data_IF_376814257063
#
_entry.id   IF_376814257063
#
_cell.length_a   1.000
_cell.length_b   1.000
_cell.length_c   1.000
_cell.angle_alpha   90.00
_cell.angle_beta   90.00
_cell.angle_gamma   90.00
#
_symmetry.space_group_name_H-M   'P 1'
#
loop_
_entity.id
_entity.type
_entity.pdbx_description
1 polymer ?
#
# COMPACT_ATOMS: atom_id res chain seq x y z
N UNK A 1 12.04 1.83 7.10
CA UNK A 1 11.76 0.42 6.66
C UNK A 1 10.60 0.08 5.63
N UNK A 2 10.66 -0.89 4.87
CA UNK A 2 9.18 -1.30 4.16
C UNK A 2 8.65 -2.20 4.11
N UNK A 3 7.36 -2.70 3.88
CA UNK A 3 6.18 -3.34 3.74
C UNK A 3 5.46 -3.49 2.31
N UNK A 4 5.74 -5.12 2.27
CA UNK A 4 4.83 -5.45 1.32
C UNK A 4 3.57 -5.87 1.59
N UNK A 5 2.37 -5.16 1.21
CA UNK A 5 0.92 -4.73 1.54
C UNK A 5 0.31 -5.49 0.25
N UNK A 6 -0.89 -5.86 0.64
CA UNK A 6 -1.57 -6.22 -0.51
C UNK A 6 -3.36 -5.94 -0.23
N UNK A 7 -3.89 -5.51 -1.21
CA UNK A 7 -4.98 -4.76 -1.34
C UNK A 7 -6.27 -6.07 -1.67
N UNK A 8 -7.03 -5.81 -1.51
CA UNK A 8 -8.38 -5.88 -2.00
C UNK A 8 -8.77 -5.07 -3.03
N UNK A 9 -9.69 -5.89 -4.14
CA UNK A 9 -10.13 -4.53 -5.23
C UNK A 9 -10.60 -3.39 -4.71
N UNK A 10 -11.34 -2.81 -3.77
CA UNK A 10 -11.92 -1.91 -3.26
C UNK A 10 -11.18 -0.89 -2.95
N UNK A 11 -10.52 -1.39 -1.85
CA UNK A 11 -9.73 -0.85 -0.83
C UNK A 11 -8.54 -0.16 -1.85
N UNK A 12 -7.53 -1.39 -3.14
CA UNK A 12 -6.74 -0.68 -3.91
C UNK A 12 -7.30 0.65 -4.34
N UNK A 13 -8.80 0.74 -4.77
CA UNK A 13 -9.34 1.99 -5.74
C UNK A 13 -8.99 2.83 -4.80
N UNK A 14 -9.83 3.25 -3.21
CA UNK A 14 -9.37 3.54 -2.33
C UNK A 14 -7.84 4.53 -2.37
N UNK A 15 -7.10 3.63 -2.08
CA UNK A 15 -5.27 3.50 -1.57
C UNK A 15 -5.04 4.26 -3.51
N UNK A 16 -5.20 3.91 -4.14
CA UNK A 16 -4.40 4.74 -5.69
C UNK A 16 -4.35 6.11 -5.81
N UNK A 17 -4.78 7.21 -4.87
CA UNK A 17 -4.54 8.45 -4.81
C UNK A 17 -3.35 8.99 -3.51
N UNK A 18 -2.93 8.26 -2.90
CA UNK A 18 -1.88 7.73 -2.13
C UNK A 18 -0.98 7.13 -2.57
N UNK A 19 -1.20 5.83 -2.79
CA UNK A 19 -0.33 5.29 -3.77
C UNK A 19 0.67 6.14 -4.49
N UNK A 20 0.44 6.77 -5.58
CA UNK A 20 0.44 7.47 -6.83
C UNK A 20 1.38 8.50 -5.89
N UNK A 21 1.12 9.22 -5.21
CA UNK A 21 1.80 10.16 -4.51
C UNK A 21 3.12 10.24 -3.55
N UNK A 22 3.03 8.45 -3.13
CA UNK A 22 4.31 8.16 -2.33
C UNK A 22 5.00 6.83 -2.65
N UNK A 23 4.21 6.35 -3.77
CA UNK A 23 4.77 4.89 -3.70
C UNK A 23 5.83 4.70 -4.96
N UNK A 24 7.43 4.59 -4.20
CA UNK A 24 8.39 4.72 -5.51
C UNK A 24 8.10 3.24 -6.00
N UNK A 25 7.42 3.03 -6.73
CA UNK A 25 7.34 2.19 -7.86
C UNK A 25 7.85 0.82 -7.88
N UNK A 26 6.97 0.12 -7.15
CA UNK A 26 6.64 -1.60 -7.27
C UNK A 26 4.97 -1.96 -6.85
N UNK A 27 4.65 -2.18 -8.13
CA UNK A 27 3.60 -3.08 -8.07
C UNK A 27 4.12 -4.74 -8.31
N UNK A 28 3.54 -5.57 -7.81
CA UNK A 28 3.40 -6.96 -7.44
C UNK A 28 2.23 -7.89 -7.91
N UNK A 29 1.88 -8.47 -8.72
CA UNK A 29 0.86 -9.09 -9.08
C UNK A 29 0.00 -9.48 -7.98
N UNK A 30 -1.26 -9.45 -8.25
CA UNK A 30 -2.51 -9.28 -7.46
C UNK A 30 -2.41 -8.57 -6.12
N UNK A 31 -2.18 -7.29 -6.78
CA UNK A 31 -2.42 -5.76 -6.26
C UNK A 31 -1.72 -5.88 -4.80
N UNK A 32 -0.50 -6.41 -5.08
CA UNK A 32 0.43 -5.85 -4.20
C UNK A 32 1.60 -5.06 -4.20
N UNK A 33 1.73 -4.23 -3.20
CA UNK A 33 2.78 -2.94 -3.63
C UNK A 33 3.41 -3.67 -2.22
N UNK A 34 4.87 -2.42 -2.93
CA UNK A 34 6.38 -2.51 -2.38
C UNK A 34 6.10 -1.25 -1.16
N UNK A 35 5.79 -0.89 0.20
CA UNK A 35 5.32 0.57 0.53
C UNK A 35 6.54 0.72 1.64
N UNK A 36 6.99 1.82 1.36
CA UNK A 36 7.68 2.36 2.46
C UNK A 36 7.06 2.69 4.05
N UNK A 37 7.39 3.32 5.06
CA UNK A 37 6.57 3.88 6.04
C UNK A 37 5.97 4.46 6.21
N UNK A 38 6.13 5.75 5.53
CA UNK A 38 5.22 6.89 5.17
C UNK A 38 3.98 6.85 4.53
N UNK A 39 4.19 5.85 3.21
CA UNK A 39 2.90 5.88 2.72
C UNK A 39 1.74 4.75 3.47
N UNK A 40 2.58 3.40 4.41
CA UNK A 40 1.42 2.60 5.49
C UNK A 40 1.16 3.80 6.33
N UNK A 41 1.94 4.68 6.85
CA UNK A 41 1.08 5.92 7.98
C UNK A 41 0.13 6.50 7.37
N UNK A 42 0.09 7.11 5.67
CA UNK A 42 -1.01 7.56 4.95
C UNK A 42 -2.18 6.72 4.39
N UNK A 43 -2.02 5.28 4.48
CA UNK A 43 -3.20 4.47 4.15
C UNK A 43 -3.78 4.08 5.64
N UNK A 44 -2.85 4.08 6.58
CA UNK A 44 -3.67 4.20 8.01
C UNK A 44 -4.53 5.19 8.44
N UNK A 45 -4.02 6.56 8.07
CA UNK A 45 -4.71 7.53 8.45
C UNK A 45 -5.99 7.85 7.60
N UNK A 46 -5.98 7.19 6.55
CA UNK A 46 -7.21 7.37 5.61
C UNK A 46 -8.23 6.18 5.78
N UNK A 47 -8.04 5.17 6.83
CA UNK A 47 -9.02 3.74 6.86
C UNK A 47 -8.86 3.00 5.88
N UNK A 48 -7.69 2.91 5.07
CA UNK A 48 -7.21 2.37 4.69
C UNK A 48 -7.10 0.85 4.60
N UNK A 49 -7.60 -0.31 4.90
CA UNK A 49 -7.72 -1.93 5.07
C UNK A 49 -6.80 -2.28 3.85
N UNK A 50 -5.80 -3.14 4.59
CA UNK A 50 -4.54 -4.07 3.65
C UNK A 50 -4.66 -4.84 4.78
N UNK A 51 -3.47 -5.90 3.91
CA UNK A 51 -2.48 -7.42 4.72
C UNK A 51 -1.19 -6.72 4.36
N UNK A 52 -0.38 -6.78 5.65
CA UNK A 52 0.57 -6.60 5.49
C UNK A 52 1.19 -8.19 5.77
N UNK A 53 1.95 -8.49 4.05
CA UNK A 53 2.84 -10.39 4.04
C UNK A 53 3.87 -9.86 4.69
N UNK A 54 4.46 -9.31 4.51
CA UNK A 54 6.12 -8.99 4.70
C UNK A 54 6.94 -7.09 5.13
N UNK A 55 7.79 -7.47 5.94
CA UNK A 55 8.21 -6.21 6.57
C UNK A 55 9.94 -6.48 5.84
N UNK A 56 10.74 -5.22 5.58
CA UNK A 56 12.07 -5.40 5.21
C UNK A 56 12.64 -4.15 5.50
#
# INVERSE_FOLDING_TARGET
MKAVTQFTKPEEARALPILLRHSAGTVLPNRTYVLDEEAVAELRKAGISFLTLSRL
#
